data_IF_179257494016
#
_entry.id   IF_179257494016
#
_cell.length_a   1.000
_cell.length_b   1.000
_cell.length_c   1.000
_cell.angle_alpha   90.00
_cell.angle_beta   90.00
_cell.angle_gamma   90.00
#
_symmetry.space_group_name_H-M   'P 1'
#
loop_
_entity.id
_entity.type
_entity.pdbx_description
1 polymer ?
#
# COMPACT_ATOMS: atom_id res chain seq x y z
N UNK A 1 -12.22 -2.13 6.55
CA UNK A 1 -11.98 -1.89 5.30
C UNK A 1 -12.29 -2.73 4.33
N UNK A 2 -12.70 -1.92 3.14
CA UNK A 2 -13.09 -3.28 2.14
C UNK A 2 -13.08 -2.71 0.63
N UNK A 3 -12.41 -3.96 -0.34
CA UNK A 3 -12.03 -3.88 -1.62
C UNK A 3 -12.28 -5.20 -2.59
N UNK A 4 -12.18 -4.63 -3.57
CA UNK A 4 -13.24 -5.55 -4.55
C UNK A 4 -12.21 -5.56 -5.62
N UNK A 5 -12.52 -6.96 -6.18
CA UNK A 5 -11.38 -7.35 -7.94
C UNK A 5 -11.87 -8.27 -8.00
N UNK A 6 -11.77 -8.57 -9.65
CA UNK A 6 -12.42 -9.42 -10.18
C UNK A 6 -11.44 -10.75 -10.22
N UNK A 7 -11.70 -12.00 -9.95
CA UNK A 7 -11.46 -13.09 -9.91
C UNK A 7 -10.58 -13.57 -11.44
N UNK A 8 -10.04 -14.56 -11.64
CA UNK A 8 -9.68 -15.74 -12.49
C UNK A 8 -10.70 -15.69 -13.74
N UNK A 9 -12.12 -16.04 -13.03
CA UNK A 9 -13.60 -16.49 -13.61
C UNK A 9 -14.05 -15.18 -14.15
N UNK A 10 -13.28 -14.05 -13.78
CA UNK A 10 -14.12 -13.11 -13.79
C UNK A 10 -15.24 -12.84 -12.86
N UNK A 11 -15.40 -13.21 -11.93
CA UNK A 11 -16.18 -13.23 -11.28
C UNK A 11 -15.93 -12.05 -9.66
N UNK A 12 -16.59 -10.79 -9.74
CA UNK A 12 -16.32 -10.03 -8.69
C UNK A 12 -16.43 -10.72 -6.99
N UNK A 13 -15.29 -10.56 -6.57
CA UNK A 13 -14.90 -10.69 -5.45
C UNK A 13 -14.75 -9.42 -4.34
N UNK A 14 -15.41 -9.76 -2.91
CA UNK A 14 -15.13 -8.38 -2.20
C UNK A 14 -14.30 -9.15 -1.18
N UNK A 15 -13.48 -8.44 -0.57
CA UNK A 15 -12.76 -8.67 0.92
C UNK A 15 -12.79 -7.98 1.61
N UNK A 16 -12.87 -8.35 3.12
CA UNK A 16 -13.36 -7.67 4.28
C UNK A 16 -12.43 -7.83 5.08
N UNK A 17 -11.46 -6.61 5.86
CA UNK A 17 -10.35 -6.56 6.38
C UNK A 17 -11.03 -5.82 7.71
N UNK A 18 -10.95 -6.27 9.01
CA UNK A 18 -11.25 -5.40 10.18
C UNK A 18 -9.83 -4.67 10.90
N UNK A 19 -9.88 -3.70 11.04
CA UNK A 19 -8.38 -2.83 12.12
C UNK A 19 -8.98 -2.59 13.22
N UNK A 20 -8.62 -3.28 14.11
CA UNK A 20 -9.18 -3.25 15.48
C UNK A 20 -7.81 -2.56 16.44
N UNK A 21 -8.37 -2.75 17.96
CA UNK A 21 -7.11 -2.51 18.99
C UNK A 21 -7.64 -3.63 20.16
N UNK A 22 -6.05 -4.83 19.84
CA UNK A 22 -6.21 -5.00 21.24
C UNK A 22 -6.62 -4.30 22.97
N UNK A 23 -6.35 -5.32 24.00
CA UNK A 23 -6.46 -4.52 25.67
C UNK A 23 -5.44 -4.08 25.57
N UNK A 24 -3.82 -4.52 24.96
CA UNK A 24 -2.98 -3.86 25.34
C UNK A 24 -2.76 -2.75 24.44
N UNK A 25 -3.28 -1.96 23.65
CA UNK A 25 -3.22 -1.01 22.39
C UNK A 25 -2.27 -1.59 20.84
N UNK A 26 -2.19 -2.75 21.06
CA UNK A 26 -2.09 -2.98 19.61
C UNK A 26 -2.41 -3.30 18.66
N UNK A 27 -1.99 -2.99 17.65
CA UNK A 27 -3.03 -2.81 16.35
C UNK A 27 -2.97 -4.10 15.83
N UNK A 28 -4.27 -4.84 15.08
CA UNK A 28 -4.34 -6.05 14.16
C UNK A 28 -5.50 -5.37 13.48
N UNK A 29 -4.84 -6.07 12.33
CA UNK A 29 -5.72 -6.09 11.15
C UNK A 29 -5.90 -7.40 10.84
N UNK A 30 -7.13 -8.14 10.47
CA UNK A 30 -7.70 -9.45 10.70
C UNK A 30 -8.41 -9.47 9.35
N UNK A 31 -8.45 -10.22 8.43
CA UNK A 31 -9.02 -10.80 7.30
C UNK A 31 -10.77 -11.23 7.44
N UNK A 32 -11.97 -11.03 7.46
CA UNK A 32 -12.44 -11.64 8.02
C UNK A 32 -13.30 -12.99 6.72
N UNK A 33 -12.99 -12.48 5.49
CA UNK A 33 -12.94 -13.56 4.09
C UNK A 33 -13.27 -12.94 3.09
N UNK A 34 -13.43 -13.55 2.15
CA UNK A 34 -14.31 -13.59 0.65
C UNK A 34 -15.22 -13.89 0.22
N UNK A 35 -15.75 -12.64 -0.44
CA UNK A 35 -17.31 -13.09 -0.95
C UNK A 35 -17.46 -12.55 -1.88
N UNK A 36 -17.73 -14.18 -2.83
CA UNK A 36 -18.61 -13.84 -4.11
C UNK A 36 -19.94 -12.43 -4.52
N UNK A 37 -19.41 -11.74 -5.02
CA UNK A 37 -20.55 -10.28 -5.17
C UNK A 37 -21.15 -11.37 -6.67
N UNK A 38 -22.43 -11.25 -6.56
CA UNK A 38 -23.83 -11.22 -7.64
C UNK A 38 -23.91 -9.95 -8.48
N UNK A 39 -24.26 -9.16 -7.67
CA UNK A 39 -24.43 -7.62 -8.13
C UNK A 39 -23.60 -6.96 -7.18
N UNK A 40 -22.60 -5.74 -7.97
CA UNK A 40 -21.69 -5.16 -7.03
C UNK A 40 -22.59 -3.31 -7.54
N UNK A 41 -23.54 -3.39 -6.83
CA UNK A 41 -24.38 -2.23 -6.79
C UNK A 41 -24.04 -1.61 -4.93
N UNK A 42 -23.99 -0.04 -4.78
CA UNK A 42 -23.59 0.24 -3.48
C UNK A 42 -24.59 -0.35 -2.43
N UNK A 43 -25.71 -0.50 -2.88
CA UNK A 43 -26.90 -1.19 -1.67
C UNK A 43 -25.95 -2.79 -1.34
N UNK A 44 -26.23 -3.51 -2.39
CA UNK A 44 -25.48 -5.15 -2.14
C UNK A 44 -24.35 -4.83 -1.52
N UNK A 45 -23.77 -3.88 -1.89
CA UNK A 45 -21.99 -3.97 -1.09
C UNK A 45 -22.54 -3.84 0.46
N UNK A 46 -23.02 -2.56 0.80
CA UNK A 46 -23.36 -2.15 2.16
C UNK A 46 -24.28 -2.89 3.12
N UNK A 47 -25.15 -3.71 2.25
CA UNK A 47 -25.59 -4.84 3.12
C UNK A 47 -25.04 -5.81 3.21
N UNK A 48 -24.01 -6.07 2.19
CA UNK A 48 -23.12 -7.37 2.61
C UNK A 48 -22.06 -7.44 3.82
N UNK A 49 -22.01 -6.44 3.88
CA UNK A 49 -20.90 -5.49 4.55
C UNK A 49 -21.43 -5.48 6.25
N UNK A 50 -23.26 -5.18 6.36
CA UNK A 50 -23.51 -5.15 7.61
C UNK A 50 -23.60 -6.53 8.37
N UNK A 51 -24.40 -6.87 6.74
CA UNK A 51 -24.43 -8.76 7.20
C UNK A 51 -23.31 -9.52 7.51
N UNK A 52 -22.30 -9.03 7.26
CA UNK A 52 -20.84 -10.29 7.78
C UNK A 52 -20.83 -9.69 8.85
N UNK A 53 -20.60 -8.23 9.11
CA UNK A 53 -20.36 -7.71 10.72
C UNK A 53 -21.34 -8.33 11.84
N UNK A 54 -22.53 -8.47 11.12
CA UNK A 54 -23.39 -8.98 12.38
C UNK A 54 -23.29 -10.56 12.30
N UNK A 55 -23.13 -10.91 11.07
CA UNK A 55 -22.60 -12.50 11.61
C UNK A 55 -21.47 -12.56 12.51
N UNK A 56 -20.56 -12.14 12.76
CA UNK A 56 -19.83 -12.21 13.18
C UNK A 56 -19.41 -11.76 14.47
N UNK A 57 -20.97 -11.38 15.22
CA UNK A 57 -21.52 -10.75 16.24
C UNK A 57 -20.69 -9.62 16.78
N UNK A 58 -20.09 -8.90 16.29
CA UNK A 58 -19.29 -7.73 15.85
C UNK A 58 -20.71 -6.11 16.26
N UNK A 59 -20.30 -5.65 16.95
CA UNK A 59 -21.22 -4.17 17.32
C UNK A 59 -21.02 -3.24 16.25
N UNK A 60 -21.81 -2.72 15.27
CA UNK A 60 -21.91 -1.97 14.67
C UNK A 60 -21.78 -0.45 15.03
N UNK A 61 -21.63 -0.44 16.76
CA UNK A 61 -21.76 0.91 17.31
C UNK A 61 -20.47 1.42 17.60
N UNK A 62 -19.43 -0.15 17.82
CA UNK A 62 -17.55 0.01 17.68
C UNK A 62 -17.13 0.66 16.40
N UNK A 63 -17.87 0.71 15.21
CA UNK A 63 -17.29 1.28 14.53
C UNK A 63 -16.59 2.80 14.14
N UNK A 64 -15.21 2.48 13.73
CA UNK A 64 -14.70 4.06 14.25
C UNK A 64 -15.00 4.77 12.35
N UNK A 65 -14.64 4.02 11.61
CA UNK A 65 -14.19 4.21 10.56
C UNK A 65 -14.50 3.25 9.37
N UNK A 66 -14.70 3.89 8.00
CA UNK A 66 -14.57 2.79 6.78
C UNK A 66 -13.91 3.20 5.43
N UNK A 67 -13.11 2.36 5.07
CA UNK A 67 -12.30 2.86 3.72
C UNK A 67 -12.60 1.61 2.65
N UNK A 68 -12.44 1.84 1.17
CA UNK A 68 -12.70 1.87 0.25
C UNK A 68 -11.97 1.74 -0.89
N UNK A 69 -11.46 0.98 -1.62
CA UNK A 69 -10.49 1.58 -2.65
C UNK A 69 -11.97 2.05 -4.02
N UNK A 70 -11.15 3.17 -4.76
CA UNK A 70 -12.00 3.59 -5.65
C UNK A 70 -13.47 3.60 -5.70
N UNK A 71 -14.12 4.63 -4.67
CA UNK A 71 -15.32 4.73 -4.32
C UNK A 71 -16.08 5.33 -4.98
N UNK A 72 -16.21 5.51 -6.70
CA UNK A 72 -17.12 5.78 -7.46
C UNK A 72 -18.28 5.19 -7.52
N UNK A 73 -18.02 3.77 -7.23
CA UNK A 73 -19.29 2.81 -7.04
C UNK A 73 -19.94 3.41 -5.83
N UNK A 74 -19.53 4.02 -5.21
CA UNK A 74 -20.03 3.92 -3.08
C UNK A 74 -20.48 5.46 -3.18
N UNK A 75 -19.83 6.04 -3.74
CA UNK A 75 -20.39 8.04 -3.42
C UNK A 75 -21.44 8.36 -4.26
N UNK A 76 -21.81 6.85 -5.05
CA UNK A 76 -23.35 7.53 -5.84
C UNK A 76 -23.04 8.67 -6.99
N UNK A 77 -21.64 8.76 -7.57
CA UNK A 77 -21.69 9.30 -8.81
C UNK A 77 -21.95 8.63 -10.32
N UNK A 78 -22.17 7.29 -9.78
CA UNK A 78 -22.07 6.40 -11.27
C UNK A 78 -24.08 6.60 -11.01
N UNK A 79 -24.60 7.17 -10.24
CA UNK A 79 -26.15 7.56 -10.50
C UNK A 79 -26.30 8.64 -11.45
N UNK A 80 -25.39 9.39 -11.46
CA UNK A 80 -25.95 10.69 -12.21
C UNK A 80 -25.29 10.32 -13.79
N UNK A 81 -24.20 9.66 -13.95
CA UNK A 81 -24.08 8.92 -15.39
C UNK A 81 -24.97 8.28 -16.05
N UNK A 82 -25.80 7.38 -15.66
CA UNK A 82 -26.62 6.49 -15.98
C UNK A 82 -28.51 6.92 -16.19
N UNK A 83 -27.95 8.35 -15.12
CA UNK A 83 -29.75 9.07 -15.42
C UNK A 83 -29.44 10.02 -16.76
N UNK A 84 -28.31 9.82 -17.52
CA UNK A 84 -28.17 10.22 -18.85
C UNK A 84 -28.30 9.64 -20.41
N UNK A 85 -28.00 8.01 -19.86
CA UNK A 85 -28.10 6.99 -20.80
C UNK A 85 -26.59 7.30 -21.88
N UNK A 86 -25.81 7.52 -21.34
CA UNK A 86 -24.46 7.35 -21.74
C UNK A 86 -24.15 5.79 -21.82
N UNK A 87 -22.96 5.21 -21.98
CA UNK A 87 -22.50 3.96 -22.34
C UNK A 87 -21.15 4.82 -21.17
N UNK A 88 -20.94 3.79 -19.94
CA UNK A 88 -20.05 3.79 -18.73
C UNK A 88 -18.25 3.73 -19.57
N UNK A 89 -17.95 4.16 -19.70
CA UNK A 89 -16.42 4.13 -20.33
C UNK A 89 -15.21 4.22 -19.01
N UNK A 90 -15.11 3.18 -19.26
CA UNK A 90 -14.08 2.83 -18.17
C UNK A 90 -12.62 3.00 -18.52
N UNK A 91 -12.06 3.81 -17.63
CA UNK A 91 -10.67 4.11 -17.82
C UNK A 91 -9.85 3.03 -17.61
N UNK A 92 -9.32 1.85 -18.55
CA UNK A 92 -8.72 0.63 -17.73
C UNK A 92 -7.12 1.19 -16.87
N UNK A 93 -7.14 0.60 -15.79
CA UNK A 93 -6.32 1.13 -14.89
C UNK A 93 -4.69 0.88 -15.45
N UNK A 94 -4.37 2.09 -15.58
CA UNK A 94 -2.75 1.94 -15.38
C UNK A 94 -1.98 1.03 -14.63
N UNK A 95 -1.65 -0.45 -15.50
CA UNK A 95 -0.48 -1.50 -14.78
C UNK A 95 0.68 -1.02 -14.65
N UNK A 96 0.88 0.01 -14.34
CA UNK A 96 2.64 0.40 -13.21
C UNK A 96 2.96 -1.01 -12.94
N UNK A 97 3.68 -1.73 -13.58
CA UNK A 97 4.82 -2.51 -13.10
C UNK A 97 5.60 -2.09 -11.72
N UNK A 98 4.79 -2.60 -10.67
CA UNK A 98 5.33 -1.64 -9.29
C UNK A 98 6.93 -1.06 -9.01
N UNK A 99 6.42 0.10 -9.30
CA UNK A 99 7.88 1.15 -8.85
C UNK A 99 9.28 0.16 -7.81
N UNK A 100 8.65 -0.86 -6.60
CA UNK A 100 9.34 -1.93 -6.27
C UNK A 100 10.36 -2.32 -6.89
N UNK A 101 10.17 -3.11 -7.91
CA UNK A 101 10.56 -3.88 -8.94
C UNK A 101 11.90 -3.34 -9.66
N UNK A 102 11.12 -2.09 -10.00
CA UNK A 102 12.61 -1.32 -10.19
C UNK A 102 13.72 -0.83 -9.65
N UNK A 103 13.07 -0.40 -8.36
CA UNK A 103 14.26 -0.38 -7.15
C UNK A 103 15.25 -1.60 -6.97
N UNK A 104 14.76 -2.94 -7.09
CA UNK A 104 15.58 -3.81 -6.81
C UNK A 104 16.41 -3.93 -7.98
N UNK A 105 16.02 -4.27 -9.18
CA UNK A 105 16.20 -4.22 -10.77
C UNK A 105 17.86 -3.10 -10.89
N UNK A 106 17.04 -2.02 -10.58
CA UNK A 106 18.79 -0.74 -10.49
C UNK A 106 19.53 -1.08 -9.51
N UNK A 107 19.31 -1.53 -8.33
CA UNK A 107 19.95 -1.44 -7.75
C UNK A 107 21.23 -2.78 -7.31
N UNK A 108 20.22 -3.65 -7.87
CA UNK A 108 21.19 -4.97 -8.24
C UNK A 108 22.46 -4.77 -9.93
N UNK A 109 21.83 -3.90 -10.56
CA UNK A 109 22.68 -3.24 -11.98
C UNK A 109 23.98 -2.22 -11.14
N UNK A 110 23.40 -1.39 -10.70
CA UNK A 110 24.17 -0.52 -9.52
C UNK A 110 25.61 -1.39 -9.05
N UNK A 111 25.19 -2.51 -7.82
CA UNK A 111 25.95 -3.25 -7.26
C UNK A 111 27.12 -4.07 -8.04
N UNK A 112 26.32 -5.03 -8.93
CA UNK A 112 27.10 -5.51 -9.95
C UNK A 112 27.44 -4.62 -11.18
N UNK A 113 27.78 -3.46 -11.64
CA UNK A 113 28.16 -2.75 -12.64
C UNK A 113 29.47 -2.98 -13.49
N UNK A 114 30.20 -3.52 -12.74
CA UNK A 114 31.62 -4.05 -13.18
C UNK A 114 31.59 -5.17 -13.71
N UNK A 115 31.17 -6.46 -12.95
CA UNK A 115 30.73 -7.74 -13.63
C UNK A 115 29.95 -7.54 -14.48
N UNK A 116 28.73 -6.61 -14.85
CA UNK A 116 27.89 -6.58 -15.68
C UNK A 116 28.64 -6.31 -17.12
N UNK A 117 29.98 -5.09 -17.25
CA UNK A 117 30.26 -4.73 -18.13
C UNK A 117 31.39 -5.47 -18.49
N UNK A 118 31.74 -6.74 -18.09
CA UNK A 118 33.13 -7.61 -18.01
C UNK A 118 32.11 -8.38 -19.25
N UNK A 119 30.89 -9.09 -18.23
CA UNK A 119 30.22 -10.01 -19.01
C UNK A 119 29.78 -9.26 -20.35
N UNK A 120 29.53 -8.35 -20.53
CA UNK A 120 28.76 -7.51 -21.87
C UNK A 120 29.79 -7.64 -22.98
N UNK A 121 31.25 -7.23 -22.13
CA UNK A 121 32.47 -7.47 -23.05
C UNK A 121 32.79 -8.88 -23.53
N UNK A 122 32.66 -9.78 -22.93
CA UNK A 122 33.27 -10.90 -23.47
C UNK A 122 31.82 -11.48 -24.54
N UNK A 123 30.58 -11.08 -24.33
CA UNK A 123 29.36 -11.27 -25.16
C UNK A 123 29.43 -10.59 -26.20
N UNK A 124 30.28 -9.45 -26.54
CA UNK A 124 30.48 -8.89 -27.37
C UNK A 124 31.44 -9.35 -28.66
N UNK A 125 31.85 -10.28 -28.08
CA UNK A 125 33.27 -11.19 -28.89
C UNK A 125 32.47 -12.28 -29.41
N UNK A 126 31.41 -12.63 -29.33
CA UNK A 126 30.44 -14.09 -29.52
C UNK A 126 29.59 -13.33 -30.46
N UNK A 127 29.39 -14.32 -31.62
CA UNK A 127 28.82 -14.16 -32.83
C UNK A 127 26.86 -14.03 -32.96
N UNK A 128 26.77 -14.73 -31.68
CA UNK A 128 25.05 -14.98 -31.67
C UNK A 128 24.75 -13.98 -30.65
N UNK A 129 24.93 -13.23 -30.24
CA UNK A 129 24.62 -11.92 -29.30
C UNK A 129 25.40 -10.43 -29.14
N UNK A 130 26.08 -10.71 -30.01
CA UNK A 130 27.32 -9.39 -30.62
C UNK A 130 26.51 -8.06 -30.90
N UNK A 131 25.52 -7.81 -31.59
CA UNK A 131 24.55 -6.81 -31.41
C UNK A 131 24.00 -6.08 -30.51
N UNK A 132 23.56 -7.00 -29.39
CA UNK A 132 23.00 -7.08 -28.33
C UNK A 132 23.50 -6.68 -27.31
N UNK A 133 24.81 -7.18 -27.09
CA UNK A 133 25.80 -6.97 -26.31
C UNK A 133 26.55 -5.68 -26.22
N UNK A 134 26.79 -5.07 -27.93
CA UNK A 134 27.40 -3.87 -27.93
C UNK A 134 26.75 -2.72 -27.63
N UNK A 135 25.24 -3.13 -28.25
CA UNK A 135 24.50 -1.60 -27.68
C UNK A 135 23.89 -1.54 -26.39
N UNK A 136 24.10 -2.53 -25.38
CA UNK A 136 23.49 -2.05 -23.73
C UNK A 136 25.43 -1.65 -23.30
N UNK A 137 26.64 -2.63 -23.91
CA UNK A 137 27.90 -2.15 -23.31
C UNK A 137 27.87 -0.35 -23.86
N UNK A 138 27.26 -0.04 -24.93
CA UNK A 138 28.22 1.53 -25.31
C UNK A 138 26.84 2.25 -24.46
N UNK A 139 25.85 2.26 -23.93
CA UNK A 139 24.78 2.77 -23.49
C UNK A 139 25.44 3.31 -22.10
N UNK A 140 26.07 1.76 -21.48
CA UNK A 140 26.43 1.52 -19.92
C UNK A 140 27.37 2.37 -19.65
N UNK A 141 28.50 2.21 -20.77
CA UNK A 141 29.61 3.19 -20.83
C UNK A 141 29.58 4.41 -20.99
N UNK A 142 28.96 5.42 -20.39
CA UNK A 142 28.53 6.81 -20.74
C UNK A 142 28.36 6.90 -19.39
N UNK A 143 28.77 8.50 -19.06
CA UNK A 143 28.88 8.58 -17.73
C UNK A 143 27.42 9.32 -17.44
N UNK A 144 26.83 10.25 -18.28
CA UNK A 144 25.70 10.11 -18.20
C UNK A 144 24.50 8.79 -17.79
N UNK A 145 24.74 7.44 -18.04
CA UNK A 145 24.06 6.24 -17.63
C UNK A 145 24.39 6.13 -16.01
N UNK A 146 25.59 6.12 -15.86
CA UNK A 146 25.99 5.95 -14.26
C UNK A 146 25.27 6.80 -13.62
N UNK A 147 25.54 8.43 -13.81
CA UNK A 147 24.65 9.25 -13.11
C UNK A 147 23.15 8.76 -12.69
N UNK A 148 22.69 9.13 -14.49
CA UNK A 148 21.36 8.54 -14.15
C UNK A 148 20.71 7.43 -13.43
N UNK A 149 21.20 6.53 -13.10
CA UNK A 149 21.41 5.18 -12.44
C UNK A 149 21.36 5.11 -11.07
N UNK A 150 22.22 5.78 -10.65
CA UNK A 150 22.90 6.78 -9.47
C UNK A 150 21.25 7.44 -8.77
N UNK A 151 21.04 8.27 -9.34
CA UNK A 151 20.15 9.42 -9.43
C UNK A 151 18.85 8.94 -9.00
N UNK A 152 18.02 7.55 -9.62
CA UNK A 152 17.14 6.79 -10.08
C UNK A 152 16.99 5.95 -9.16
N UNK A 153 18.13 4.85 -8.60
CA UNK A 153 18.27 4.58 -7.53
C UNK A 153 17.96 5.14 -6.55
N UNK A 154 18.56 6.56 -5.91
CA UNK A 154 17.87 7.35 -4.69
C UNK A 154 16.81 7.64 -4.86
N UNK A 155 16.01 8.08 -5.88
CA UNK A 155 14.70 8.74 -6.04
C UNK A 155 13.88 7.52 -5.54
N UNK A 156 13.84 5.78 -6.19
CA UNK A 156 13.37 4.92 -6.14
C UNK A 156 13.40 4.41 -4.66
N UNK A 157 14.54 4.24 -3.69
CA UNK A 157 14.64 4.07 -2.35
C UNK A 157 13.47 4.66 -1.81
N UNK A 158 13.76 6.23 -2.58
CA UNK A 158 12.93 6.99 -1.16
C UNK A 158 11.44 6.76 -0.56
N UNK A 159 11.37 6.74 -1.97
CA UNK A 159 9.68 6.17 -2.73
C UNK A 159 9.82 4.26 -2.12
N UNK A 160 10.20 3.97 -2.44
CA UNK A 160 10.11 2.28 -2.06
C UNK A 160 10.18 1.99 -0.52
N UNK A 161 11.22 2.20 -0.17
CA UNK A 161 10.66 2.63 1.58
C UNK A 161 9.34 3.78 2.22
N UNK A 162 9.26 4.52 1.67
CA UNK A 162 7.33 5.47 1.85
C UNK A 162 6.54 4.27 2.01
N UNK A 163 6.27 3.95 0.65
CA UNK A 163 5.59 2.84 0.05
C UNK A 163 5.35 1.55 0.67
N UNK A 164 7.02 1.00 1.37
CA UNK A 164 6.82 -0.12 1.74
C UNK A 164 6.09 0.03 3.81
N UNK A 165 6.62 1.40 3.79
CA UNK A 165 6.21 1.46 5.33
C UNK A 165 4.33 1.94 5.69
N UNK A 166 4.27 2.40 4.13
CA UNK A 166 2.84 2.52 4.56
C UNK A 166 1.85 1.38 4.03
N UNK A 167 2.34 0.28 4.02
CA UNK A 167 1.61 -1.26 3.26
C UNK A 167 1.31 -1.94 4.94
N UNK A 168 2.52 -1.29 6.05
CA UNK A 168 2.54 -2.34 7.34
C UNK A 168 1.03 -2.17 8.03
N UNK A 169 0.90 -3.11 8.15
CA UNK A 169 -0.33 -3.02 9.58
C UNK A 169 -0.44 -2.40 10.56
N UNK A 170 0.38 -2.00 10.57
CA UNK A 170 0.80 -1.46 12.39
C UNK A 170 0.73 0.10 11.96
N UNK A 171 1.12 0.53 11.23
CA UNK A 171 1.54 1.81 11.09
C UNK A 171 0.48 2.92 11.21
N UNK A 172 0.31 4.21 12.24
CA UNK A 172 -0.71 5.33 12.75
C UNK A 172 -0.68 5.94 11.47
N UNK A 173 -1.88 6.86 11.39
CA UNK A 173 -1.88 7.97 10.84
C UNK A 173 -1.13 9.12 11.28
N UNK A 174 -0.75 9.63 12.12
CA UNK A 174 0.51 10.97 12.57
C UNK A 174 1.88 10.50 11.61
N UNK A 175 2.02 9.02 12.11
CA UNK A 175 3.47 8.15 11.26
C UNK A 175 3.39 8.36 9.80
N UNK A 176 2.51 8.08 9.41
CA UNK A 176 2.14 7.79 7.85
C UNK A 176 2.22 9.54 7.03
N UNK A 177 1.35 9.93 7.98
CA UNK A 177 2.04 11.87 7.78
C UNK A 177 3.18 12.12 7.74
N UNK A 178 4.02 12.01 8.91
CA UNK A 178 5.02 12.47 8.55
C UNK A 178 6.12 11.75 7.34
N UNK A 179 6.05 10.46 7.58
CA UNK A 179 6.56 9.50 6.33
C UNK A 179 6.99 10.38 5.45
N UNK A 180 5.43 11.07 4.62
CA UNK A 180 5.04 11.24 3.29
C UNK A 180 5.47 12.76 3.25
N UNK A 181 5.70 13.56 4.57
CA UNK A 181 6.63 14.50 4.71
C UNK A 181 7.69 14.51 4.43
N UNK A 182 8.38 13.25 4.93
CA UNK A 182 9.89 13.40 4.90
C UNK A 182 10.53 13.28 3.76
N UNK A 183 9.42 11.89 3.04
CA UNK A 183 9.54 11.49 1.67
C UNK A 183 9.53 13.13 0.69
N UNK A 184 8.69 13.51 0.76
CA UNK A 184 8.76 14.79 0.10
C UNK A 184 9.40 15.70 -0.06
N UNK A 185 10.08 15.59 1.45
CA UNK A 185 11.32 16.86 1.53
C UNK A 185 12.68 15.89 0.89
N UNK A 186 12.73 14.87 0.90
CA UNK A 186 13.95 13.63 0.27
C UNK A 186 13.79 14.10 -1.49
N UNK A 187 12.77 14.38 -1.70
CA UNK A 187 12.17 14.70 -3.01
C UNK A 187 12.85 15.90 -3.89
N UNK A 188 12.60 17.14 -2.97
CA UNK A 188 12.83 18.22 -2.91
C UNK A 188 14.30 18.49 -3.34
N UNK A 189 15.13 18.02 -1.73
CA UNK A 189 16.68 18.07 -1.63
C UNK A 189 17.27 17.17 -2.74
N UNK A 190 16.58 16.38 -3.51
CA UNK A 190 17.23 15.74 -5.26
C UNK A 190 17.39 16.64 -6.01
N UNK A 191 16.41 17.93 -6.37
CA UNK A 191 16.35 18.84 -7.17
C UNK A 191 17.63 19.69 -6.78
N UNK A 192 18.25 19.82 -5.71
CA UNK A 192 19.38 20.55 -5.32
C UNK A 192 20.56 20.70 -5.94
N UNK A 193 21.91 21.46 -6.13
CA UNK A 193 22.83 21.12 -6.82
C UNK A 193 23.34 20.01 -6.18
N UNK A 194 23.35 20.09 -4.93
CA UNK A 194 24.45 19.47 -3.69
C UNK A 194 24.05 17.75 -4.10
N UNK A 195 22.84 17.63 -4.60
CA UNK A 195 22.94 16.70 -4.87
C UNK A 195 22.95 15.51 -6.14
N UNK A 196 23.07 16.57 -7.07
CA UNK A 196 24.03 15.99 -8.30
C UNK A 196 25.64 16.18 -8.25
N UNK A 197 26.11 16.72 -7.55
CA UNK A 197 27.23 16.92 -7.01
C UNK A 197 28.01 15.36 -6.33
N UNK A 198 27.34 15.13 -5.88
CA UNK A 198 27.49 14.00 -4.73
C UNK A 198 26.98 12.71 -5.84
N UNK A 199 26.21 12.86 -6.61
CA UNK A 199 26.29 11.59 -7.48
C UNK A 199 26.98 11.58 -8.62
N UNK A 200 27.75 13.01 -9.07
CA UNK A 200 28.30 13.38 -10.31
C UNK A 200 30.08 12.82 -9.74
N UNK A 201 29.94 12.83 -8.11
CA UNK A 201 31.63 12.29 -7.65
C UNK A 201 31.62 10.71 -7.43
N UNK A 202 29.99 10.31 -7.19
CA UNK A 202 30.02 8.98 -7.59
C UNK A 202 30.42 8.45 -8.66
N UNK A 203 29.55 8.80 -9.97
CA UNK A 203 29.93 8.81 -11.43
C UNK A 203 31.10 8.51 -11.16
N UNK A 204 32.15 9.48 -11.50
CA UNK A 204 33.83 9.30 -11.82
C UNK A 204 34.04 8.38 -11.34
N UNK A 205 34.37 7.62 -9.79
CA UNK A 205 34.48 6.97 -9.30
C UNK A 205 34.70 5.81 -9.89
N UNK A 206 33.05 5.38 -10.42
CA UNK A 206 32.79 4.04 -11.10
C UNK A 206 33.12 4.46 -12.55
N UNK A 207 32.98 5.68 -13.14
CA UNK A 207 33.52 5.01 -13.97
C UNK A 207 35.34 4.97 -14.78
N UNK A 208 35.87 5.88 -13.56
CA UNK A 208 37.43 5.54 -13.54
C UNK A 208 37.77 3.63 -13.44
N UNK A 209 37.19 3.51 -12.30
CA UNK A 209 36.99 2.29 -12.20
C UNK A 209 36.61 0.91 -12.93
N UNK A 210 36.17 1.27 -14.20
CA UNK A 210 35.64 0.47 -15.61
C UNK A 210 36.36 1.29 -16.73
N UNK A 211 37.51 2.03 -16.79
CA UNK A 211 37.95 2.56 -17.84
C UNK A 211 36.83 3.21 -18.70
N UNK A 212 36.23 4.04 -18.18
CA UNK A 212 35.02 4.40 -19.13
C UNK A 212 35.59 5.84 -19.76
N UNK A 213 35.36 6.13 -20.98
CA UNK A 213 36.12 7.15 -20.92
C UNK A 213 35.03 9.00 -20.91
N UNK A 214 35.40 9.20 -20.04
CA UNK A 214 35.07 10.56 -19.30
C UNK A 214 34.73 11.34 -20.47
N UNK A 215 35.46 12.02 -21.13
CA UNK A 215 35.59 13.31 -22.21
C UNK A 215 35.01 13.21 -23.20
N UNK A 216 34.03 12.38 -23.59
CA UNK A 216 33.08 12.46 -24.73
C UNK A 216 31.68 13.44 -24.61
N UNK A 217 32.16 14.74 -25.15
CA UNK A 217 31.07 15.65 -25.14
C UNK A 217 29.86 15.03 -26.35
N UNK A 218 29.23 14.57 -25.96
CA UNK A 218 27.87 14.70 -27.05
C UNK A 218 27.77 15.99 -27.73
N UNK A 219 27.81 15.99 -28.98
CA UNK A 219 27.25 16.84 -29.92
C UNK A 219 25.51 16.76 -29.89
N UNK A 220 25.10 17.82 -29.29
CA UNK A 220 23.86 18.52 -28.94
C UNK A 220 23.35 18.21 -29.62
N UNK A 221 22.21 16.76 -29.53
CA UNK A 221 21.04 16.70 -30.48
C UNK A 221 20.24 17.81 -30.70
N UNK A 222 19.76 18.10 -31.46
CA UNK A 222 19.03 19.76 -31.62
C UNK A 222 17.46 19.44 -31.24
N UNK A 223 17.27 19.65 -30.44
CA UNK A 223 15.87 19.44 -29.54
C UNK A 223 15.40 20.25 -30.27
N UNK A 224 14.64 19.85 -31.65
CA UNK A 224 13.28 20.56 -32.11
C UNK A 224 12.60 20.22 -31.55
N UNK A 225 11.64 21.72 -30.53
CA UNK A 225 10.45 21.56 -30.12
C UNK A 225 9.53 21.20 -31.12
N UNK A 226 8.60 20.08 -30.98
CA UNK A 226 7.87 20.27 -32.06
C UNK A 226 6.79 21.53 -32.18
N UNK A 227 6.69 21.79 -33.17
CA UNK A 227 6.06 22.79 -33.57
C UNK A 227 4.54 23.58 -33.36
N UNK A 228 4.13 22.03 -33.14
CA UNK A 228 2.27 21.86 -32.20
C UNK A 228 2.57 21.60 -30.92
N UNK A 229 3.96 21.64 -30.70
CA UNK A 229 3.34 21.70 -28.69
C UNK A 229 2.70 22.53 -27.66
N UNK A 230 2.30 23.17 -28.78
CA UNK A 230 1.47 24.33 -28.09
C UNK A 230 -0.04 23.91 -28.63
N UNK A 231 -0.37 23.19 -29.47
CA UNK A 231 -1.69 22.30 -29.78
C UNK A 231 -1.89 21.58 -28.82
N UNK A 232 -0.82 20.49 -28.45
CA UNK A 232 -0.92 19.34 -27.30
C UNK A 232 -0.40 19.57 -25.93
N UNK A 233 -0.90 20.94 -25.62
CA UNK A 233 -0.72 21.56 -23.98
C UNK A 233 -1.86 21.37 -23.79
N UNK A 234 -1.91 19.99 -23.12
CA UNK A 234 -3.02 19.87 -21.72
C UNK A 234 -2.49 20.48 -20.33
N UNK A 235 -3.08 21.52 -20.46
CA UNK A 235 -2.87 22.62 -19.16
C UNK A 235 -2.83 21.22 -17.53
N UNK A 236 -3.49 20.49 -17.89
CA UNK A 236 -3.65 19.42 -16.78
C UNK A 236 -3.98 18.43 -17.38
N UNK A 237 -3.03 17.52 -17.09
CA UNK A 237 -3.13 15.59 -16.48
C UNK A 237 -3.71 15.54 -15.55
N UNK A 238 -4.08 15.96 -14.56
CA UNK A 238 -4.26 16.64 -13.06
C UNK A 238 -5.98 17.34 -13.39
N UNK A 239 -7.01 16.36 -12.70
CA UNK A 239 -8.24 16.83 -13.17
C UNK A 239 -7.86 18.15 -11.94
N UNK A 240 -8.52 19.62 -13.04
CA UNK A 240 -8.77 20.83 -11.96
C UNK A 240 -10.20 20.38 -11.96
N UNK A 241 -9.77 20.45 -9.88
CA UNK A 241 -10.54 20.44 -8.84
C UNK A 241 -11.04 21.54 -8.95
N UNK A 242 -11.64 22.37 -9.78
CA UNK A 242 -12.32 23.71 -9.78
C UNK A 242 -12.12 24.35 -8.37
N UNK A 243 -11.75 25.64 -8.49
CA UNK A 243 -11.64 26.30 -7.26
C UNK A 243 -12.99 26.79 -7.13
N UNK A 244 -14.26 25.72 -7.25
CA UNK A 244 -15.45 25.92 -6.62
C UNK A 244 -15.25 26.32 -5.52
N UNK A 245 -15.65 27.61 -5.04
CA UNK A 245 -16.13 27.85 -4.01
C UNK A 245 -16.04 26.97 -2.43
N UNK A 246 -15.02 26.66 -2.02
CA UNK A 246 -16.30 26.70 -0.36
C UNK A 246 -17.31 26.62 -0.45
N UNK A 247 -18.33 26.47 -0.94
CA UNK A 247 -19.44 26.65 -0.29
C UNK A 247 -19.56 25.48 1.13
N UNK A 248 -20.40 26.55 1.81
CA UNK A 248 -20.02 25.83 3.16
C UNK A 248 -21.06 24.30 3.11
N UNK A 249 -21.13 24.32 2.32
CA UNK A 249 -21.85 22.24 1.59
C UNK A 249 -20.60 21.32 2.22
N UNK A 250 -19.17 21.34 2.25
CA UNK A 250 -18.08 20.92 2.03
C UNK A 250 -17.91 20.68 3.92
N UNK A 251 -18.42 20.91 4.55
CA UNK A 251 -17.92 20.66 6.48
C UNK A 251 -19.55 19.46 6.34
N UNK A 252 -20.08 19.63 5.96
CA UNK A 252 -21.35 18.35 6.22
C UNK A 252 -21.74 17.09 5.46
N UNK A 253 -20.42 16.29 5.03
CA UNK A 253 -20.51 15.13 5.04
C UNK A 253 -19.15 14.53 5.02
N UNK A 254 -18.52 14.90 6.07
CA UNK A 254 -17.78 13.90 7.09
C UNK A 254 -18.69 13.60 8.28
N UNK A 255 -19.74 12.49 7.84
CA UNK A 255 -19.93 12.22 8.95
C UNK A 255 -19.31 11.30 10.12
N UNK A 256 -18.43 11.94 11.01
CA UNK A 256 -17.90 10.80 11.45
C UNK A 256 -18.77 10.35 12.82
N UNK A 257 -18.65 9.01 12.74
CA UNK A 257 -19.20 8.21 13.81
C UNK A 257 -18.33 8.45 15.06
N UNK A 258 -18.66 9.59 15.64
CA UNK A 258 -18.07 9.67 17.05
C UNK A 258 -19.01 9.20 17.91
N UNK A 259 -18.56 8.00 18.46
CA UNK A 259 -19.49 8.06 20.23
C UNK A 259 -19.33 9.88 20.60
N UNK A 260 -19.99 10.39 21.42
CA UNK A 260 -19.89 11.88 21.81
C UNK A 260 -18.66 11.74 22.54
N UNK A 261 -17.76 12.83 21.79
CA UNK A 261 -16.71 13.02 23.07
C UNK A 261 -16.89 14.26 23.74
N UNK A 262 -16.56 13.98 24.80
CA UNK A 262 -16.71 15.64 25.84
C UNK A 262 -15.69 16.10 25.72
N UNK A 263 -15.94 17.41 25.00
CA UNK A 263 -15.02 18.36 24.75
C UNK A 263 -14.34 19.46 25.99
N UNK A 264 -15.31 19.52 26.91
CA UNK A 264 -15.05 20.16 28.35
C UNK A 264 -14.32 18.92 29.21
N UNK A 265 -14.48 17.87 29.06
CA UNK A 265 -14.02 16.60 29.99
C UNK A 265 -12.01 16.69 29.55
N UNK A 266 -11.98 16.54 27.87
CA UNK A 266 -10.91 16.43 27.31
C UNK A 266 -10.12 17.33 27.78
N UNK A 267 -10.80 18.73 27.76
CA UNK A 267 -9.27 19.08 27.36
C UNK A 267 -8.86 19.51 28.79
N UNK A 268 -9.20 18.91 30.13
CA UNK A 268 -9.06 18.93 31.32
C UNK A 268 -8.13 17.28 31.13
N UNK A 269 -9.01 16.59 30.65
CA UNK A 269 -8.11 15.44 30.39
C UNK A 269 -6.50 15.27 29.97
N UNK A 270 -6.36 16.36 28.45
CA UNK A 270 -5.42 16.77 28.13
C UNK A 270 -4.02 17.30 28.56
N UNK A 271 -4.90 18.30 29.54
CA UNK A 271 -3.58 18.95 30.20
C UNK A 271 -3.26 17.94 31.47
N UNK A 272 -3.97 17.20 31.77
CA UNK A 272 -3.23 16.35 32.85
C UNK A 272 -2.50 15.35 32.45
N UNK A 273 -2.93 14.95 31.43
CA UNK A 273 -2.02 13.72 30.97
C UNK A 273 -0.88 14.44 30.22
N UNK A 274 -0.89 15.53 30.07
CA UNK A 274 0.39 16.18 29.31
C UNK A 274 1.38 16.70 30.44
N UNK A 275 0.92 17.11 31.48
CA UNK A 275 1.51 17.16 32.70
C UNK A 275 2.56 15.86 33.16
N UNK A 276 1.51 14.52 33.58
CA UNK A 276 1.96 12.88 33.61
C UNK A 276 3.23 12.98 33.16
N UNK A 277 3.15 13.18 31.40
CA UNK A 277 3.80 13.03 30.34
C UNK A 277 5.34 13.68 30.33
N UNK A 278 4.74 14.94 30.95
CA UNK A 278 6.03 15.91 31.17
C UNK A 278 7.80 15.38 32.34
N UNK A 279 6.53 14.82 33.23
CA UNK A 279 7.24 14.58 34.24
C UNK A 279 7.99 13.31 34.46
N UNK A 280 7.79 12.47 32.90
CA UNK A 280 8.32 10.90 32.87
C UNK A 280 9.27 11.64 31.51
N UNK A 281 10.55 12.04 32.10
CA UNK A 281 11.49 12.09 31.07
C UNK A 281 12.64 11.18 30.18
N UNK A 282 11.95 10.34 30.43
CA UNK A 282 12.77 9.23 29.90
C UNK A 282 11.89 8.08 28.72
N UNK A 283 10.85 8.75 28.60
CA UNK A 283 9.67 7.75 27.66
C UNK A 283 9.91 8.72 26.07
N UNK A 284 9.99 7.78 25.05
CA UNK A 284 9.56 8.60 23.35
C UNK A 284 8.08 8.58 23.81
N UNK A 285 8.05 10.26 23.50
CA UNK A 285 6.55 10.99 23.26
C UNK A 285 5.86 10.07 22.07
N UNK A 286 5.96 8.69 22.00
CA UNK A 286 5.39 8.07 20.62
C UNK A 286 4.36 7.53 21.30
N UNK A 287 3.10 7.78 20.33
CA UNK A 287 1.49 7.57 20.79
C UNK A 287 1.30 6.13 21.52
N UNK A 288 1.84 5.32 21.03
CA UNK A 288 2.09 3.96 21.77
C UNK A 288 2.48 4.02 23.44
N UNK A 289 3.61 4.68 23.47
CA UNK A 289 4.31 4.60 24.90
C UNK A 289 3.22 5.65 25.63
N UNK A 290 2.48 6.57 25.26
CA UNK A 290 1.23 7.72 25.95
C UNK A 290 0.18 6.52 26.06
N UNK A 291 -0.03 5.82 24.84
CA UNK A 291 -1.40 5.18 24.94
C UNK A 291 -1.23 4.14 26.87
N UNK A 292 -0.09 3.51 27.17
CA UNK A 292 0.55 2.51 27.88
C UNK A 292 0.47 3.42 29.25
N UNK A 293 0.87 5.12 29.03
CA UNK A 293 1.14 4.93 30.83
C UNK A 293 -0.74 5.70 30.95
N UNK A 294 -1.57 6.33 30.00
CA UNK A 294 -2.91 6.51 30.12
C UNK A 294 -3.50 5.19 30.34
N UNK A 295 -3.41 4.56 29.96
CA UNK A 295 -3.64 2.78 30.15
C UNK A 295 -3.92 2.80 31.63
N UNK A 296 -2.75 3.15 32.69
CA UNK A 296 -2.76 2.87 34.14
C UNK A 296 -3.62 3.49 34.86
N UNK A 297 -4.42 4.52 34.03
CA UNK A 297 -5.33 4.89 35.06
C UNK A 297 -6.50 5.30 33.63
N UNK A 298 -7.18 4.34 33.43
CA UNK A 298 -8.48 4.20 32.61
C UNK A 298 -9.38 5.49 32.46
N UNK A 299 -10.09 5.58 33.75
CA UNK A 299 -11.36 6.22 34.38
C UNK A 299 -10.78 7.88 34.15
N UNK A 300 -9.62 8.03 34.64
CA UNK A 300 -9.48 9.08 34.75
C UNK A 300 -8.97 10.40 33.44
N UNK A 301 -8.73 9.44 32.41
CA UNK A 301 -7.79 9.60 31.25
C UNK A 301 -9.01 8.79 29.47
N UNK A 302 -10.72 9.25 29.66
CA UNK A 302 -11.81 7.56 29.56
C UNK A 302 -11.58 8.84 28.23
N UNK A 303 -11.79 10.21 27.44
CA UNK A 303 -12.13 10.74 26.47
C UNK A 303 -10.85 11.23 25.94
N UNK A 304 -10.15 10.99 26.63
CA UNK A 304 -7.98 11.14 25.69
C UNK A 304 -8.05 9.82 25.34
N UNK A 305 -8.17 8.12 25.71
CA UNK A 305 -8.50 7.15 25.39
C UNK A 305 -9.07 7.07 24.01
N UNK A 306 -10.32 7.38 24.07
CA UNK A 306 -11.25 7.29 22.82
C UNK A 306 -10.30 8.13 21.74
N UNK A 307 -10.02 8.73 22.12
CA UNK A 307 -9.58 9.77 20.80
C UNK A 307 -8.11 9.06 20.35
N UNK A 308 -7.12 8.79 21.36
CA UNK A 308 -6.00 7.89 20.81
C UNK A 308 -6.43 6.50 20.28
N UNK A 309 -7.54 5.57 20.79
CA UNK A 309 -8.10 4.33 20.21
C UNK A 309 -8.24 5.07 18.80
N UNK A 310 -9.29 5.85 18.27
CA UNK A 310 -9.58 6.46 17.30
C UNK A 310 -8.32 6.28 16.15
N UNK A 311 -7.73 7.38 16.87
CA UNK A 311 -6.56 7.90 16.05
C UNK A 311 -5.61 6.67 15.85
N UNK A 312 -5.53 5.57 16.41
CA UNK A 312 -4.88 4.49 16.27
C UNK A 312 -5.77 3.31 15.28
N UNK A 313 -6.37 3.07 15.21
CA UNK A 313 -7.23 2.45 14.44
C UNK A 313 -7.57 2.71 13.42
N UNK A 314 -7.85 4.43 12.57
CA UNK A 314 -8.01 4.65 11.16
C UNK A 314 -6.61 3.88 10.64
N UNK A 315 -7.34 3.37 9.37
CA UNK A 315 -6.83 3.13 8.47
C UNK A 315 -5.99 3.81 7.70
N UNK A 316 -4.90 3.45 7.28
CA UNK A 316 -3.94 4.55 6.32
C UNK A 316 -3.51 4.09 4.91
N UNK A 317 -4.33 2.41 4.92
CA UNK A 317 -3.84 1.83 3.24
C UNK A 317 -5.16 0.65 3.52
N UNK A 318 -4.97 0.20 1.98
CA UNK A 318 -5.63 -0.82 1.65
C UNK A 318 -4.86 -2.34 1.98
N UNK A 319 -3.57 -1.68 1.88
CA UNK A 319 -2.19 -3.06 1.52
C UNK A 319 -2.96 -4.39 2.16
N UNK A 320 -3.71 -4.59 3.62
CA UNK A 320 -4.22 -5.62 3.98
C UNK A 320 -5.34 -6.36 2.46
N UNK A 321 -5.90 -5.88 2.45
CA UNK A 321 -6.93 -6.23 1.04
C UNK A 321 -6.06 -6.68 -0.12
N UNK A 322 -5.34 -5.79 -0.42
CA UNK A 322 -4.61 -6.64 -1.70
C UNK A 322 -3.57 -8.02 -1.44
N UNK A 323 -2.60 -7.84 -0.33
CA UNK A 323 -1.97 -8.72 0.11
C UNK A 323 -3.34 -10.50 0.34
N UNK A 324 -4.15 -9.94 0.76
CA UNK A 324 -5.34 -11.16 0.11
C UNK A 324 -5.57 -11.55 -0.97
N UNK A 325 -5.78 -10.47 -2.18
CA UNK A 325 -6.20 -11.21 -3.36
C UNK A 325 -5.18 -11.42 -4.04
N UNK A 326 -3.45 -11.01 -3.71
CA UNK A 326 -2.46 -11.79 -3.99
C UNK A 326 -2.83 -13.56 -3.77
N UNK A 327 -3.10 -13.25 -3.02
CA UNK A 327 -3.34 -15.23 -1.96
C UNK A 327 -4.48 -15.82 -2.71
N UNK A 328 -5.51 -15.11 -3.20
CA UNK A 328 -6.64 -15.21 -4.08
C UNK A 328 -6.34 -15.67 -5.35
N UNK A 329 -5.17 -14.84 -6.24
CA UNK A 329 -4.19 -15.35 -7.54
C UNK A 329 -4.37 -16.60 -7.04
N UNK A 330 -3.55 -16.90 -6.11
CA UNK A 330 -2.44 -17.94 -6.05
C UNK A 330 -3.12 -19.15 -5.48
N UNK A 331 -4.28 -19.19 -4.83
CA UNK A 331 -5.31 -20.26 -4.64
C UNK A 331 -5.82 -20.33 -5.95
N UNK A 332 -7.07 -19.41 -6.17
CA UNK A 332 -7.69 -19.47 -7.50
C UNK A 332 -7.11 -20.04 -8.79
N UNK A 333 -6.54 -20.81 -8.62
CA UNK A 333 -5.48 -20.75 -9.86
C UNK A 333 -6.61 -21.62 -11.13
N UNK A 334 -6.38 -21.45 -12.66
CA UNK A 334 -7.11 -21.72 -13.53
C UNK A 334 -7.38 -23.44 -13.64
N UNK A 335 -6.78 -24.66 -12.71
CA UNK A 335 -7.05 -25.72 -12.24
C UNK A 335 -8.06 -26.10 -11.34
N UNK A 336 -8.38 -24.67 -10.84
CA UNK A 336 -9.05 -24.93 -9.45
C UNK A 336 -10.18 -24.10 -9.46
N UNK A 337 -11.16 -23.42 -10.58
CA UNK A 337 -11.89 -22.72 -11.12
C UNK A 337 -13.41 -23.37 -10.50
N UNK A 338 -13.65 -24.88 -10.49
CA UNK A 338 -14.55 -25.38 -9.52
C UNK A 338 -14.73 -25.37 -8.44
N UNK A 339 -13.96 -25.29 -7.66
CA UNK A 339 -13.90 -24.93 -5.87
C UNK A 339 -15.16 -23.92 -5.66
N UNK A 340 -15.92 -24.34 -4.62
CA UNK A 340 -17.18 -24.08 -3.81
C UNK A 340 -16.70 -23.00 -3.48
N UNK A 341 -17.74 -21.67 -2.89
CA UNK A 341 -16.83 -20.68 -2.14
C UNK A 341 -16.43 -20.67 -0.59
N UNK A 342 -17.44 -21.40 -0.12
CA UNK A 342 -17.08 -22.03 1.28
C UNK A 342 -15.48 -22.66 1.27
N UNK A 343 -14.77 -23.32 0.56
CA UNK A 343 -13.71 -24.12 0.34
C UNK A 343 -12.94 -23.31 0.08
N UNK A 344 -12.98 -22.20 -0.79
CA UNK A 344 -12.16 -20.87 -1.00
C UNK A 344 -11.94 -20.31 -0.35
N UNK A 345 -12.80 -19.28 0.71
CA UNK A 345 -12.65 -18.82 1.60
C UNK A 345 -11.66 -19.07 2.94
N UNK A 346 -12.11 -20.66 3.04
CA UNK A 346 -11.01 -21.16 4.45
C UNK A 346 -9.98 -21.40 4.33
N UNK A 347 -9.67 -21.56 2.76
CA UNK A 347 -8.14 -21.85 2.12
C UNK A 347 -7.13 -20.58 2.17
N UNK A 348 -8.17 -19.23 1.95
CA UNK A 348 -8.07 -17.72 1.95
C UNK A 348 -7.56 -17.51 3.08
N UNK A 349 -8.60 -17.59 4.20
CA UNK A 349 -8.08 -17.28 5.51
C UNK A 349 -6.89 -18.05 5.79
N UNK A 350 -6.69 -19.66 5.89
CA UNK A 350 -5.90 -20.13 6.10
C UNK A 350 -4.17 -19.71 5.54
N UNK A 351 -4.43 -19.14 4.01
CA UNK A 351 -2.77 -18.44 3.28
C UNK A 351 -2.51 -17.35 3.99
N UNK A 352 -3.53 -16.67 3.86
CA UNK A 352 -3.24 -15.13 4.42
C UNK A 352 -3.16 -15.12 6.07
N UNK A 353 -3.58 -15.77 7.20
CA UNK A 353 -3.19 -15.89 8.45
C UNK A 353 -2.41 -16.96 8.66
N UNK A 354 -1.17 -17.03 7.73
CA UNK A 354 -0.19 -17.89 8.16
C UNK A 354 0.31 -18.14 9.59
N UNK A 355 0.69 -17.30 10.17
CA UNK A 355 1.29 -16.77 11.49
C UNK A 355 0.18 -17.47 12.73
N UNK A 356 -1.08 -17.33 12.74
CA UNK A 356 -1.85 -17.79 13.90
C UNK A 356 -2.00 -19.34 13.21
N UNK A 357 -2.27 -19.80 11.77
CA UNK A 357 -2.15 -21.30 11.54
C UNK A 357 -0.96 -21.98 11.52
N UNK A 358 0.32 -21.40 11.64
CA UNK A 358 1.31 -22.03 12.30
C UNK A 358 1.21 -22.72 13.79
N UNK A 359 0.79 -22.25 14.50
CA UNK A 359 0.23 -22.15 15.99
C UNK A 359 -0.61 -23.55 16.09
N UNK A 360 -1.57 -23.47 14.83
CA UNK A 360 -2.52 -24.81 15.48
C UNK A 360 -1.90 -26.25 15.15
N UNK A 361 -1.88 -27.19 16.48
CA UNK A 361 -1.65 -28.40 16.21
C UNK A 361 -2.38 -29.30 15.59
N UNK A 362 -1.66 -29.79 14.34
CA UNK A 362 -2.26 -30.60 13.31
C UNK A 362 -2.83 -32.08 14.16
N UNK A 363 -1.78 -32.72 14.92
CA UNK A 363 -2.19 -33.65 15.39
C UNK A 363 -3.81 -33.55 16.01
N UNK A 364 -4.21 -32.87 16.85
CA UNK A 364 -5.23 -32.36 17.19
C UNK A 364 -6.25 -31.99 16.60
N UNK A 365 -6.06 -31.46 15.38
CA UNK A 365 -6.66 -31.16 13.93
C UNK A 365 -7.02 -32.54 13.35
N UNK A 366 -6.32 -33.15 13.26
CA UNK A 366 -6.08 -34.68 12.66
C UNK A 366 -7.05 -35.63 13.64
N UNK A 367 -7.37 -35.58 14.75
CA UNK A 367 -7.65 -36.40 15.83
C UNK A 367 -9.64 -35.34 16.08
N UNK A 368 -9.85 -34.18 15.64
CA UNK A 368 -11.00 -34.09 15.64
C UNK A 368 -11.39 -34.56 14.15
N UNK A 369 -10.74 -34.31 13.15
CA UNK A 369 -11.04 -34.61 11.71
C UNK A 369 -11.79 -36.30 12.37
N UNK A 370 -11.01 -37.21 12.72
CA UNK A 370 -10.34 -38.39 13.46
C UNK A 370 -12.47 -38.76 13.27
N UNK A 371 -13.09 -37.96 13.96
CA UNK A 371 -14.30 -38.44 15.12
C UNK A 371 -15.30 -37.33 14.32
N UNK A 372 -15.18 -36.82 13.20
CA UNK A 372 -16.57 -36.32 12.37
C UNK A 372 -17.33 -37.21 11.50
N UNK A 373 -17.00 -38.19 11.22
CA UNK A 373 -18.17 -39.08 10.99
C UNK A 373 -17.54 -40.30 10.09
N UNK A 374 -18.19 -41.35 10.05
CA UNK A 374 -18.29 -42.57 9.27
C UNK A 374 -17.40 -42.09 7.48
N UNK A 375 -16.13 -43.07 7.41
CA UNK A 375 -15.64 -42.46 6.27
C UNK A 375 -15.59 -43.59 5.15
N UNK A 376 -14.96 -43.18 3.70
CA UNK A 376 -15.01 -44.08 3.18
C UNK A 376 -13.72 -44.73 2.99
N UNK A 377 -12.57 -44.05 3.54
CA UNK A 377 -11.59 -44.74 3.93
C UNK A 377 -10.95 -44.63 5.66
N UNK A 378 -10.39 -45.64 6.04
CA UNK A 378 -10.40 -45.23 7.69
C UNK A 378 -8.49 -44.23 7.62
N UNK A 379 -8.30 -43.54 8.64
CA UNK A 379 -7.53 -42.73 8.70
C UNK A 379 -6.15 -44.13 10.04
N UNK A 380 -5.31 -44.31 9.30
CA UNK A 380 -4.32 -44.97 10.27
C UNK A 380 -3.46 -44.09 11.17
N UNK A 381 -4.45 -44.44 12.96
CA UNK A 381 -3.93 -43.81 13.43
C UNK A 381 -2.34 -44.23 13.84
#
# INVERSE_FOLDING_TARGET
MVDETKDKSKKEQMVIVLRFLDSDMNIHEKSIGCFHMLISNAVSLSKKIIDTVLDNKLDLQNCVAQCYDGANVMSGIHSAQQAKGLPVLYLERLVETRWAYWFGSISKINLRYTEIIEVLTILSENDDQKARALGILKEMNTLSFIKISHAMESLLRAIHCASKALQDCSIILPVAIDLIRSTKRQLYYMRNNEFWDVITKKAKIIAVKNVININKKKNPRKTCLNKNLLELYVETTVGQSSKNKTSELSKDLTIIFFSAVDSIKLKAEFQSARELISGNSNTKHDLYSISKILLQLPQSYSETLKIITILMTLPVSTASNERFFSSLKQIKSYLRLTMGDDRLNVLLVVAVEIDEVSTINLDEALHIFACMKNRRYPLIS
#
